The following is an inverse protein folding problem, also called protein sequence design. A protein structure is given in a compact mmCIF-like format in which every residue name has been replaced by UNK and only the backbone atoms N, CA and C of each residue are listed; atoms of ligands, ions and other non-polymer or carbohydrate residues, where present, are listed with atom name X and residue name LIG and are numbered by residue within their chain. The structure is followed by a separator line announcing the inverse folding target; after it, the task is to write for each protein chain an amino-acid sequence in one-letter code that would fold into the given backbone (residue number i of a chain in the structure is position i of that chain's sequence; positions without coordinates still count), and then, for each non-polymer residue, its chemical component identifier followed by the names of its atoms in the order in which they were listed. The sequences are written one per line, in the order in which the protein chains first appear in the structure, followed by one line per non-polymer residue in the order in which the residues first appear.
data_IF_567144370521
#
_entry.id   IF_567144370521
#
_cell.length_a   1.000
_cell.length_b   1.000
_cell.length_c   1.000
_cell.angle_alpha   90.00
_cell.angle_beta   90.00
_cell.angle_gamma   90.00
#
_symmetry.space_group_name_H-M   'P 1'
#
loop_
_entity.id
_entity.type
_entity.pdbx_description
1 polymer ?
#
# COMPACT_ATOMS: atom_id res chain seq x y z
N UNK A 1 8.70 -7.93 -3.17
CA UNK A 1 9.93 -8.27 -3.25
C UNK A 1 10.61 -9.08 -2.05
N UNK A 2 11.78 -9.82 -2.06
CA UNK A 2 12.13 -10.57 -1.10
C UNK A 2 12.76 -11.35 -0.63
N UNK A 3 13.12 -11.61 0.51
CA UNK A 3 14.61 -11.55 1.17
C UNK A 3 14.69 -12.95 2.07
N UNK A 4 15.04 -14.14 1.41
CA UNK A 4 15.24 -15.29 2.17
C UNK A 4 15.82 -15.29 3.47
N UNK A 5 15.04 -15.29 4.54
CA UNK A 5 15.41 -15.68 5.91
C UNK A 5 15.80 -17.27 6.27
N UNK A 6 16.98 -17.89 6.62
CA UNK A 6 17.27 -19.19 7.65
C UNK A 6 16.22 -18.81 8.83
N UNK A 7 15.27 -19.95 9.14
CA UNK A 7 14.52 -20.06 10.13
C UNK A 7 15.81 -20.09 11.28
N UNK A 8 15.82 -18.87 12.10
CA UNK A 8 16.16 -19.49 13.51
C UNK A 8 15.49 -20.32 14.24
N UNK A 9 15.98 -21.43 14.83
CA UNK A 9 15.34 -22.11 15.41
C UNK A 9 15.24 -21.74 16.80
N UNK A 10 14.11 -20.53 17.02
CA UNK A 10 14.10 -20.14 18.43
C UNK A 10 12.76 -21.07 19.53
N UNK A 11 13.26 -22.39 19.64
CA UNK A 11 12.85 -22.77 20.42
C UNK A 11 12.75 -22.82 21.51
N UNK A 12 12.70 -21.48 22.32
CA UNK A 12 12.91 -20.98 23.91
C UNK A 12 11.87 -20.90 24.51
N UNK A 13 10.92 -21.89 24.83
CA UNK A 13 10.43 -21.66 26.27
C UNK A 13 9.45 -20.35 26.57
N UNK A 14 8.54 -20.10 26.23
CA UNK A 14 7.57 -19.47 27.23
C UNK A 14 6.79 -20.16 27.86
N UNK A 15 6.55 -19.91 28.92
CA UNK A 15 5.57 -20.85 29.78
C UNK A 15 3.80 -20.56 29.61
N UNK A 16 3.08 -21.09 29.43
CA UNK A 16 2.05 -20.73 29.62
C UNK A 16 1.55 -20.06 30.47
N UNK A 17 0.60 -19.07 29.71
CA UNK A 17 -0.16 -17.88 30.90
C UNK A 17 -1.30 -18.64 31.15
N UNK A 18 -2.19 -18.55 31.84
CA UNK A 18 -3.52 -19.19 32.39
C UNK A 18 -4.22 -17.81 31.77
N UNK A 19 -5.88 -18.82 31.93
CA UNK A 19 -7.11 -17.73 31.49
C UNK A 19 -7.78 -17.62 32.93
N UNK A 20 -7.89 -16.19 33.35
CA UNK A 20 -8.54 -15.93 34.68
C UNK A 20 -9.70 -15.69 33.79
N UNK A 21 -11.04 -16.31 34.25
CA UNK A 21 -12.53 -16.21 34.02
C UNK A 21 -12.74 -14.51 35.00
N UNK A 22 -13.79 -14.19 34.48
CA UNK A 22 -15.32 -13.75 35.12
C UNK A 22 -15.54 -12.95 33.99
N UNK A 23 -17.21 -13.05 34.16
CA UNK A 23 -18.52 -12.27 34.70
C UNK A 23 -19.08 -11.65 33.37
N UNK A 24 -20.10 -11.82 32.60
CA UNK A 24 -21.79 -11.51 32.65
C UNK A 24 -21.75 -10.24 33.16
N UNK A 25 -22.29 -9.28 32.03
CA UNK A 25 -24.22 -8.20 32.14
C UNK A 25 -24.61 -8.22 30.90
N UNK A 26 -25.84 -8.46 30.67
CA UNK A 26 -26.39 -8.25 29.55
C UNK A 26 -26.93 -6.81 29.35
N UNK A 27 -26.98 -6.21 28.72
CA UNK A 27 -28.25 -4.90 27.92
C UNK A 27 -28.79 -5.10 26.88
N UNK A 28 -29.45 -5.84 26.96
CA UNK A 28 -30.56 -5.50 25.54
C UNK A 28 -31.00 -4.47 25.54
N UNK A 29 -30.59 -3.47 24.41
CA UNK A 29 -31.03 -1.62 24.04
C UNK A 29 -32.53 -1.73 22.90
N UNK A 30 -33.09 -1.85 23.04
CA UNK A 30 -34.45 -1.87 21.88
C UNK A 30 -33.71 -0.79 21.22
N UNK A 31 -33.44 -0.72 20.04
CA UNK A 31 -32.94 0.44 19.19
C UNK A 31 -34.50 0.92 18.56
N UNK A 32 -35.39 2.16 18.48
CA UNK A 32 -35.93 2.55 17.02
C UNK A 32 -35.82 2.30 16.23
N UNK A 33 -35.08 1.49 14.71
CA UNK A 33 -34.58 1.76 13.55
C UNK A 33 -35.61 3.05 12.71
N UNK A 34 -35.12 3.93 13.12
CA UNK A 34 -35.54 5.42 12.41
C UNK A 34 -35.25 5.24 10.76
N UNK A 35 -36.13 4.49 9.74
CA UNK A 35 -36.18 4.77 8.41
C UNK A 35 -35.68 6.13 7.57
N UNK A 36 -34.52 6.41 7.46
CA UNK A 36 -34.23 7.98 7.28
C UNK A 36 -34.25 7.00 5.79
N UNK A 37 -35.04 7.57 4.73
CA UNK A 37 -35.20 7.16 3.36
C UNK A 37 -34.08 7.92 2.12
N UNK A 38 -32.92 6.83 1.70
CA UNK A 38 -32.07 7.61 1.41
C UNK A 38 -31.94 8.46 0.44
N UNK A 39 -31.36 9.33 0.95
CA UNK A 39 -30.98 10.88 -0.07
C UNK A 39 -30.09 10.02 -1.22
N UNK A 40 -30.41 9.73 -1.90
CA UNK A 40 -28.99 9.80 -3.34
C UNK A 40 -27.85 10.47 -3.38
N UNK A 41 -27.51 10.97 -2.22
CA UNK A 41 -26.35 12.06 -2.52
C UNK A 41 -25.16 11.19 -3.24
N UNK A 42 -24.90 11.56 -4.48
CA UNK A 42 -23.57 11.14 -5.39
C UNK A 42 -22.41 11.55 -4.53
N UNK A 43 -21.74 10.55 -3.59
CA UNK A 43 -20.56 10.38 -3.00
C UNK A 43 -19.32 10.85 -3.90
N UNK A 44 -18.48 12.22 -3.39
CA UNK A 44 -17.75 12.26 -3.85
C UNK A 44 -16.18 11.52 -3.80
N UNK A 45 -15.54 11.51 -4.83
CA UNK A 45 -14.18 10.00 -4.18
C UNK A 45 -13.75 10.76 -2.80
N UNK A 46 -13.50 12.49 -2.86
CA UNK A 46 -13.20 12.84 -1.58
C UNK A 46 -13.72 12.35 -0.46
N UNK A 47 -15.34 12.22 -0.67
CA UNK A 47 -16.44 11.33 0.64
C UNK A 47 -15.85 10.26 1.09
N UNK A 48 -15.43 9.45 -0.14
CA UNK A 48 -15.15 7.41 -0.25
C UNK A 48 -13.74 7.32 0.41
N UNK A 49 -12.84 8.45 0.51
CA UNK A 49 -11.59 8.59 0.79
C UNK A 49 -11.01 8.45 2.03
N UNK A 50 -11.93 9.65 2.32
CA UNK A 50 -12.28 9.94 4.08
C UNK A 50 -12.88 9.16 4.79
N UNK A 51 -14.02 8.25 3.75
CA UNK A 51 -14.53 7.44 4.97
C UNK A 51 -13.63 6.23 5.16
N UNK A 52 -12.97 5.79 4.05
CA UNK A 52 -11.94 4.85 4.43
C UNK A 52 -10.75 4.98 5.49
N UNK A 53 -10.23 6.22 4.80
CA UNK A 53 -9.64 6.57 5.80
C UNK A 53 -9.88 6.35 7.22
N UNK A 54 -11.12 6.91 7.93
CA UNK A 54 -11.68 6.89 9.40
C UNK A 54 -11.59 4.90 9.83
N UNK A 55 -12.21 4.54 8.53
CA UNK A 55 -12.31 2.76 8.87
C UNK A 55 -11.11 2.38 8.95
N UNK A 56 -9.70 2.65 8.43
CA UNK A 56 -8.73 2.07 8.33
C UNK A 56 -8.08 2.47 9.69
N UNK A 57 -8.21 4.11 9.89
CA UNK A 57 -7.88 4.39 11.37
C UNK A 57 -8.26 3.45 12.42
N UNK A 58 -9.51 3.31 12.58
CA UNK A 58 -10.27 2.58 13.65
C UNK A 58 -10.36 0.93 13.15
N UNK A 59 -9.37 0.65 12.19
CA UNK A 59 -9.16 -0.76 12.14
C UNK A 59 -7.34 -0.98 12.99
N UNK A 60 -6.59 0.08 12.67
CA UNK A 60 -4.97 0.44 13.11
C UNK A 60 -5.18 0.26 15.02
N UNK A 61 -6.57 1.22 15.14
CA UNK A 61 -6.62 1.61 16.93
C UNK A 61 -7.19 -0.37 18.08
N UNK A 62 -7.66 -1.10 16.89
CA UNK A 62 -8.27 -2.29 17.36
C UNK A 62 -7.21 -3.52 17.53
N UNK A 63 -7.21 -4.14 18.16
CA UNK A 63 -6.52 -5.38 18.54
C UNK A 63 -7.03 -6.19 17.91
N UNK A 64 -8.53 -6.26 17.76
CA UNK A 64 -9.66 -7.76 17.51
C UNK A 64 -9.78 -7.88 16.03
N UNK A 65 -9.64 -8.80 15.29
CA UNK A 65 -9.92 -8.58 13.98
C UNK A 65 -11.32 -8.56 13.92
N UNK A 66 -12.15 -7.28 12.87
CA UNK A 66 -13.41 -7.38 12.32
C UNK A 66 -13.78 -7.67 11.46
N UNK A 67 -14.65 -8.76 10.95
CA UNK A 67 -15.00 -9.34 9.86
C UNK A 67 -15.85 -8.19 8.90
N UNK A 68 -16.56 -7.38 9.50
CA UNK A 68 -17.55 -6.80 9.19
C UNK A 68 -16.98 -5.25 8.72
N UNK A 69 -16.02 -5.26 9.35
CA UNK A 69 -15.23 -3.75 9.12
C UNK A 69 -14.32 -4.32 8.34
N UNK A 70 -13.64 -5.20 8.04
CA UNK A 70 -13.14 -5.76 6.56
C UNK A 70 -13.91 -5.84 5.11
N UNK A 71 -14.99 -6.40 5.46
CA UNK A 71 -15.84 -6.12 4.15
C UNK A 71 -16.30 -4.45 3.84
N UNK A 72 -16.17 -3.60 4.60
CA UNK A 72 -16.74 -2.27 4.65
C UNK A 72 -15.58 -1.44 4.10
N UNK A 73 -14.52 -2.05 4.33
CA UNK A 73 -13.11 -1.52 3.84
C UNK A 73 -13.00 -1.85 2.08
N UNK A 74 -13.24 -3.52 2.59
CA UNK A 74 -13.33 -3.83 1.20
C UNK A 74 -14.07 -3.06 -0.06
N UNK A 75 -15.28 -2.76 0.21
CA UNK A 75 -15.92 -1.93 -0.52
C UNK A 75 -15.86 -1.11 -1.34
N UNK A 76 -15.40 -0.01 0.08
CA UNK A 76 -15.06 0.91 -0.17
C UNK A 76 -13.90 1.44 -1.23
N UNK A 77 -12.49 0.08 -0.99
CA UNK A 77 -11.32 0.15 -1.77
C UNK A 77 -11.56 0.08 -3.50
N UNK A 78 -12.92 -0.88 -3.37
CA UNK A 78 -13.36 -1.28 -4.96
C UNK A 78 -14.09 0.19 -4.90
N UNK A 79 -14.68 0.88 -4.89
CA UNK A 79 -15.48 2.03 -5.08
C UNK A 79 -14.15 3.20 -5.21
N UNK A 80 -13.37 3.40 -4.67
CA UNK A 80 -12.47 4.21 -5.25
C UNK A 80 -11.46 3.79 -6.38
N UNK A 81 -11.35 2.73 -6.49
CA UNK A 81 -10.86 2.21 -7.51
C UNK A 81 -11.32 2.31 -9.01
N UNK A 82 -12.46 2.37 -8.83
CA UNK A 82 -13.67 2.37 -9.88
C UNK A 82 -13.88 3.72 -10.27
N UNK A 83 -13.18 4.39 -9.38
CA UNK A 83 -13.52 6.17 -9.34
C UNK A 83 -12.56 6.63 -10.79
N UNK A 84 -11.48 5.73 -11.05
CA UNK A 84 -10.18 6.27 -12.09
C UNK A 84 -9.61 7.67 -11.79
N UNK A 85 -9.38 8.24 -10.52
CA UNK A 85 -9.22 9.58 -10.32
C UNK A 85 -8.00 9.79 -10.77
N UNK A 86 -7.41 10.96 -10.79
CA UNK A 86 -6.23 11.72 -11.06
C UNK A 86 -5.35 11.95 -9.93
N UNK A 87 -4.34 11.54 -9.75
CA UNK A 87 -3.39 12.08 -8.90
C UNK A 87 -2.39 12.84 -9.03
N UNK A 88 -1.90 13.89 -8.63
CA UNK A 88 0.06 14.22 -8.56
C UNK A 88 0.59 13.51 -7.95
N UNK A 89 1.43 12.79 -8.45
CA UNK A 89 2.68 12.10 -7.80
C UNK A 89 3.49 13.04 -6.69
N UNK A 90 3.97 14.21 -6.91
CA UNK A 90 4.39 14.91 -6.10
C UNK A 90 3.96 14.86 -4.39
N UNK A 91 2.63 14.86 -4.79
CA UNK A 91 1.66 15.84 -3.40
C UNK A 91 1.05 14.19 -3.07
N UNK A 92 0.88 12.65 -3.77
CA UNK A 92 0.14 11.71 -3.38
C UNK A 92 1.27 10.53 -3.31
N UNK A 93 2.51 10.44 -3.99
CA UNK A 93 3.48 9.31 -4.06
C UNK A 93 4.89 9.95 -3.11
N UNK A 94 5.65 11.05 -3.37
CA UNK A 94 6.06 11.34 -3.03
C UNK A 94 6.37 12.16 -1.38
N UNK A 95 6.94 11.59 -0.40
CA UNK A 95 6.89 12.17 1.10
C UNK A 95 7.00 11.26 2.15
N UNK A 96 6.69 11.37 3.40
CA UNK A 96 7.08 10.28 4.18
C UNK A 96 6.44 9.16 4.14
N UNK A 97 6.86 7.92 4.86
CA UNK A 97 6.61 6.93 5.17
C UNK A 97 5.06 6.70 5.12
N UNK A 98 4.27 5.90 4.37
CA UNK A 98 3.20 5.18 4.67
C UNK A 98 3.36 3.98 5.05
N UNK A 99 2.03 3.83 5.80
CA UNK A 99 2.04 2.00 6.47
C UNK A 99 1.00 1.52 5.72
N UNK A 100 1.17 0.10 5.48
CA UNK A 100 -0.01 -0.82 5.29
C UNK A 100 -0.63 -1.03 6.54
N UNK A 101 -2.16 -0.88 6.34
CA UNK A 101 -2.97 -1.13 7.36
C UNK A 101 -4.12 -2.03 6.68
N UNK A 102 -4.33 -2.15 5.59
CA UNK A 102 -5.02 -3.41 4.81
C UNK A 102 -4.60 -4.09 3.48
N UNK A 103 -5.04 -5.28 3.38
CA UNK A 103 -4.35 -6.10 2.00
C UNK A 103 -5.61 -6.88 1.62
N UNK A 104 -6.28 -7.22 0.48
CA UNK A 104 -7.02 -7.81 -0.23
C UNK A 104 -6.01 -9.31 -1.13
N UNK A 105 -6.12 -10.04 -1.05
CA UNK A 105 -5.49 -10.91 -0.97
C UNK A 105 -5.01 -12.09 -0.65
N UNK A 106 -3.91 -12.61 -1.25
CA UNK A 106 -2.96 -13.58 0.06
C UNK A 106 -2.35 -12.92 1.07
N UNK A 107 -2.09 -13.32 2.35
CA UNK A 107 -1.24 -12.41 3.17
C UNK A 107 0.18 -12.63 2.66
N UNK A 108 0.89 -11.61 2.67
CA UNK A 108 2.32 -11.59 2.15
C UNK A 108 3.11 -12.28 3.37
N UNK A 109 4.25 -12.79 2.67
CA UNK A 109 5.45 -13.43 3.68
C UNK A 109 5.78 -12.63 4.58
N UNK A 110 6.08 -11.49 4.56
CA UNK A 110 6.75 -10.19 5.74
C UNK A 110 5.33 -9.99 6.37
N UNK A 111 4.05 -10.22 6.16
CA UNK A 111 3.07 -10.27 7.31
C UNK A 111 3.43 -10.96 7.92
N UNK A 112 3.71 -12.23 7.98
CA UNK A 112 4.01 -13.08 8.86
C UNK A 112 5.08 -13.25 9.79
N UNK A 113 6.12 -12.52 9.70
CA UNK A 113 7.41 -12.68 10.21
C UNK A 113 7.22 -11.79 11.40
N UNK A 114 6.41 -11.21 12.17
CA UNK A 114 6.51 -10.01 12.71
C UNK A 114 6.33 -11.33 14.27
N UNK A 115 6.94 -10.78 15.14
CA UNK A 115 6.85 -11.59 16.38
C UNK A 115 6.33 -11.10 18.04
N UNK A 116 5.32 -11.82 18.36
CA UNK A 116 5.04 -11.05 19.43
C UNK A 116 3.99 -10.27 19.33
N UNK A 117 3.05 -9.46 20.39
CA UNK A 117 2.72 -8.47 20.75
C UNK A 117 3.02 -6.87 20.51
N UNK A 118 4.25 -6.56 19.77
CA UNK A 118 4.84 -5.60 19.80
C UNK A 118 4.44 -5.46 18.59
N UNK A 119 4.47 -3.69 18.34
CA UNK A 119 3.89 -2.85 17.28
C UNK A 119 4.92 -3.03 16.24
N UNK A 120 4.27 -2.91 15.01
CA UNK A 120 4.90 -3.76 13.59
C UNK A 120 4.01 -2.95 12.15
N UNK A 121 5.11 -1.91 12.87
CA UNK A 121 5.03 -1.01 11.50
C UNK A 121 5.80 -1.12 10.35
N UNK A 122 4.93 -1.49 8.76
CA UNK A 122 4.82 -1.92 7.75
C UNK A 122 4.57 -0.98 6.76
N UNK A 123 5.58 -0.37 5.93
CA UNK A 123 5.33 1.04 5.08
C UNK A 123 6.40 0.98 4.13
N UNK A 124 5.92 2.07 2.95
CA UNK A 124 6.78 2.72 1.85
C UNK A 124 6.93 3.80 1.88
N UNK A 125 8.29 4.23 1.97
CA UNK A 125 8.56 5.60 1.63
C UNK A 125 9.09 6.02 0.13
N UNK A 126 8.51 7.01 -0.67
CA UNK A 126 9.31 7.42 -1.98
C UNK A 126 10.02 8.62 -1.71
N UNK A 127 10.86 8.95 -2.44
CA UNK A 127 11.25 10.18 -3.17
C UNK A 127 11.26 10.11 -4.34
N UNK A 128 10.66 11.49 -4.96
CA UNK A 128 11.21 11.82 -6.05
C UNK A 128 12.45 12.27 -5.97
N UNK A 129 12.98 11.59 -7.42
CA UNK A 129 14.16 12.67 -8.17
C UNK A 129 13.83 14.04 -9.03
N UNK A 130 12.77 12.85 -10.24
CA UNK A 130 11.79 13.51 -10.93
C UNK A 130 10.45 13.54 -11.25
N UNK A 131 9.47 13.76 -12.27
CA UNK A 131 8.29 13.42 -12.46
C UNK A 131 7.96 12.14 -12.61
N UNK A 132 9.08 11.41 -13.11
CA UNK A 132 8.71 10.28 -14.02
C UNK A 132 10.02 8.68 -13.12
N UNK A 133 10.42 9.55 -12.13
CA UNK A 133 11.59 8.57 -11.78
C UNK A 133 11.91 8.93 -10.09
N UNK A 134 12.02 7.69 -9.35
CA UNK A 134 12.91 7.83 -7.89
C UNK A 134 12.86 7.03 -7.14
N UNK A 135 13.72 6.87 -5.67
CA UNK A 135 14.05 6.38 -4.84
C UNK A 135 12.70 5.51 -4.52
N UNK A 136 12.42 4.13 -3.44
CA UNK A 136 11.77 3.87 -2.29
C UNK A 136 12.73 3.33 -1.50
N UNK A 137 11.81 3.19 -0.48
CA UNK A 137 12.54 2.20 0.51
C UNK A 137 10.97 1.51 1.10
N UNK A 138 11.39 0.14 1.26
CA UNK A 138 10.18 -0.66 2.22
C UNK A 138 10.77 -1.21 3.29
N UNK A 139 10.04 -0.84 4.07
CA UNK A 139 9.99 -0.97 5.99
C UNK A 139 9.16 -1.80 6.24
N UNK A 140 9.66 -2.89 7.19
CA UNK A 140 8.93 -3.88 7.93
C UNK A 140 9.37 -4.43 9.38
N UNK A 141 8.99 -3.96 10.89
CA UNK A 141 9.49 -4.43 11.60
C UNK A 141 9.02 -6.05 12.33
N UNK A 142 9.80 -6.26 12.71
CA UNK A 142 9.91 -7.69 13.22
C UNK A 142 9.74 -8.02 14.70
N UNK A 143 10.61 -6.76 15.08
CA UNK A 143 10.32 -6.50 16.79
C UNK A 143 10.82 -5.14 17.16
N UNK A 144 10.00 -4.24 16.61
CA UNK A 144 9.53 -2.96 16.62
C UNK A 144 11.15 -2.30 16.45
N UNK A 145 11.33 -0.53 16.66
CA UNK A 145 12.39 -0.32 15.73
C UNK A 145 14.19 -1.01 16.18
N UNK A 146 13.93 -1.71 17.23
CA UNK A 146 15.31 -2.63 16.97
C UNK A 146 15.44 -3.69 16.49
N UNK A 147 14.60 -4.16 15.84
CA UNK A 147 14.58 -5.21 14.66
C UNK A 147 13.59 -5.10 13.58
N UNK A 148 14.21 -4.42 12.26
CA UNK A 148 13.45 -4.25 11.12
C UNK A 148 14.26 -4.64 9.88
N UNK A 149 13.09 -5.28 9.10
CA UNK A 149 14.08 -4.98 7.48
C UNK A 149 13.58 -3.84 6.66
N UNK A 150 14.50 -3.40 6.00
CA UNK A 150 14.79 -1.88 5.09
C UNK A 150 15.36 -3.00 3.65
N UNK A 151 14.56 -2.79 2.92
CA UNK A 151 14.60 -2.89 1.10
C UNK A 151 14.73 -1.93 0.05
N UNK A 152 15.44 -1.48 -0.37
CA UNK A 152 16.09 -0.40 -0.88
C UNK A 152 15.74 -0.41 -2.21
N UNK A 153 15.53 0.57 -3.52
CA UNK A 153 15.10 0.40 -4.68
C UNK A 153 14.86 1.98 -5.62
N UNK A 154 15.20 1.72 -6.72
CA UNK A 154 14.68 3.09 -7.79
C UNK A 154 13.47 2.55 -8.37
N UNK A 155 12.25 3.75 -8.85
CA UNK A 155 11.21 3.24 -9.34
C UNK A 155 11.17 4.04 -10.76
N UNK A 156 10.91 3.68 -11.77
CA UNK A 156 10.14 4.66 -13.25
C UNK A 156 8.59 4.39 -14.02
N UNK A 157 8.34 5.48 -14.22
CA UNK A 157 7.30 5.62 -14.68
C UNK A 157 6.76 4.75 -16.11
N UNK A 158 6.16 3.49 -16.23
CA UNK A 158 6.02 2.83 -17.29
C UNK A 158 4.79 3.21 -18.11
N UNK A 159 2.94 4.12 -17.43
CA UNK A 159 2.29 4.66 -17.72
C UNK A 159 1.49 4.39 -17.50
N UNK A 160 0.15 5.09 -18.59
CA UNK A 160 -1.25 4.76 -18.08
C UNK A 160 -1.22 3.50 -18.45
N UNK A 161 -2.19 2.22 -17.40
CA UNK A 161 -2.36 0.79 -17.69
C UNK A 161 -3.71 1.19 -19.42
N UNK A 162 -3.15 0.92 -20.74
CA UNK A 162 -4.63 0.92 -21.58
C UNK A 162 -5.92 0.12 -21.25
N UNK A 163 -6.92 0.79 -20.94
CA UNK A 163 -7.69 -0.16 -20.14
C UNK A 163 -7.79 -1.13 -21.84
N UNK A 164 -7.84 -2.55 -21.18
CA UNK A 164 -7.79 -3.29 -22.32
C UNK A 164 -9.31 -3.50 -23.34
N UNK A 165 -10.06 -2.91 -22.95
CA UNK A 165 -11.00 -2.86 -23.39
C UNK A 165 -11.21 -1.80 -24.42
N UNK A 166 -10.52 -2.08 -25.46
CA UNK A 166 -11.30 -1.30 -27.28
C UNK A 166 -10.03 -1.47 -28.17
N UNK A 167 -9.74 -2.88 -28.46
CA UNK A 167 -9.39 -3.17 -30.25
C UNK A 167 -10.89 -4.21 -30.70
N UNK A 168 -11.56 -3.52 -30.65
CA UNK A 168 -12.40 -3.95 -31.83
C UNK A 168 -12.51 -2.89 -32.28
N UNK A 169 -11.72 -3.17 -33.80
CA UNK A 169 -10.91 -2.37 -34.79
C UNK A 169 -12.36 -1.31 -35.38
N UNK A 170 -11.91 -0.17 -35.55
CA UNK A 170 -12.50 0.98 -36.72
C UNK A 170 -11.65 1.94 -37.04
N UNK A 171 -10.34 1.54 -38.03
CA UNK A 171 -9.98 2.41 -38.68
C UNK A 171 -10.31 3.76 -39.19
N UNK A 172 -10.66 4.18 -38.64
CA UNK A 172 -11.11 5.71 -39.55
C UNK A 172 -10.00 6.59 -39.22
N UNK A 173 -9.18 5.90 -40.37
CA UNK A 173 -7.98 7.04 -40.97
C UNK A 173 -8.83 8.58 -41.06
N UNK A 174 -8.06 9.29 -40.00
CA UNK A 174 -8.71 10.46 -39.89
C UNK A 174 -7.35 11.10 -40.23
N UNK A 175 -7.22 11.65 -41.43
CA UNK A 175 -6.11 12.55 -42.21
C UNK A 175 -5.71 13.48 -41.90
N UNK A 176 -6.34 14.06 -40.62
CA UNK A 176 -6.29 15.51 -40.00
C UNK A 176 -4.75 16.07 -39.72
N UNK A 177 -3.91 16.51 -40.87
CA UNK A 177 -2.57 16.89 -40.20
C UNK A 177 -2.19 17.95 -39.40
N UNK A 178 -3.52 18.79 -38.76
CA UNK A 178 -3.62 19.55 -38.04
C UNK A 178 -3.47 18.76 -36.18
N UNK A 179 -4.17 17.93 -36.13
CA UNK A 179 -3.83 16.50 -35.24
C UNK A 179 -2.46 16.72 -34.36
N UNK A 180 -1.23 16.74 -35.56
CA UNK A 180 0.03 16.43 -35.02
C UNK A 180 0.60 17.49 -34.19
N UNK A 181 -0.27 18.69 -35.06
CA UNK A 181 0.42 20.28 -34.25
C UNK A 181 0.05 20.24 -32.64
N UNK A 182 -1.17 20.41 -32.86
CA UNK A 182 -1.50 20.00 -31.05
C UNK A 182 -0.91 19.24 -29.84
N UNK A 183 -0.27 18.11 -30.51
CA UNK A 183 0.53 17.16 -29.25
C UNK A 183 1.60 17.94 -28.81
N UNK A 184 2.45 19.09 -30.23
CA UNK A 184 3.55 19.58 -29.21
C UNK A 184 3.61 20.50 -29.07
N UNK A 185 2.32 21.58 -28.58
CA UNK A 185 1.84 22.35 -27.68
C UNK A 185 1.27 21.79 -26.29
N UNK A 186 0.80 21.35 -26.39
CA UNK A 186 0.50 20.29 -24.40
C UNK A 186 1.90 20.07 -24.04
N UNK A 187 2.98 20.21 -24.03
CA UNK A 187 3.98 20.17 -23.27
C UNK A 187 4.11 21.01 -21.95
N UNK A 188 2.61 21.38 -21.95
CA UNK A 188 2.62 22.21 -20.59
C UNK A 188 2.39 20.76 -19.00
N UNK A 189 3.58 20.52 -18.50
CA UNK A 189 3.43 19.62 -17.18
C UNK A 189 1.68 18.97 -16.95
N UNK A 190 0.97 17.60 -17.50
CA UNK A 190 0.03 16.97 -16.91
C UNK A 190 0.69 16.59 -15.49
N UNK A 191 0.85 17.23 -14.41
CA UNK A 191 1.36 16.98 -13.57
C UNK A 191 0.13 15.37 -12.94
N UNK A 192 -0.58 15.71 -13.31
CA UNK A 192 -1.80 14.56 -13.17
C UNK A 192 -1.40 13.44 -13.55
N UNK A 193 -1.54 12.16 -13.03
CA UNK A 193 -1.61 11.09 -13.80
C UNK A 193 -2.74 10.52 -13.54
N UNK A 194 -3.35 9.98 -14.62
CA UNK A 194 -4.18 9.13 -14.42
C UNK A 194 -4.11 7.45 -13.91
N UNK A 195 -5.09 7.28 -12.87
CA UNK A 195 -5.05 5.96 -12.53
C UNK A 195 -6.37 4.59 -13.30
N UNK A 196 -5.97 3.59 -13.62
CA UNK A 196 -4.50 3.05 -13.09
C UNK A 196 -3.34 3.14 -13.68
N UNK A 197 -2.20 3.28 -12.69
CA UNK A 197 -0.75 3.81 -13.51
C UNK A 197 0.52 2.87 -12.71
N UNK A 198 1.15 2.45 -14.13
CA UNK A 198 2.48 1.60 -13.52
C UNK A 198 3.56 2.31 -13.20
N UNK A 199 4.16 1.66 -12.28
CA UNK A 199 5.50 2.03 -11.88
C UNK A 199 6.51 0.72 -12.29
N UNK A 200 7.72 0.75 -12.82
CA UNK A 200 8.35 -0.52 -12.48
C UNK A 200 9.13 -0.28 -11.51
N UNK A 201 9.52 -1.19 -10.64
CA UNK A 201 10.54 -0.67 -9.19
C UNK A 201 11.60 -1.94 -9.40
N UNK A 202 12.62 -1.34 -9.20
CA UNK A 202 13.88 -2.41 -9.63
C UNK A 202 14.57 -2.13 -7.71
N UNK A 203 14.70 -3.06 -7.12
CA UNK A 203 15.23 -3.00 -6.43
C UNK A 203 16.77 -3.60 -6.28
N UNK A 204 17.40 -2.78 -5.39
CA UNK A 204 18.82 -3.25 -5.23
C UNK A 204 19.24 -3.18 -4.27
N UNK A 205 19.11 -3.90 -3.39
CA UNK A 205 19.18 -4.68 -1.68
C UNK A 205 18.20 -4.50 -0.58
N UNK A 206 18.42 -5.54 -0.23
CA UNK A 206 17.96 -5.19 1.35
C UNK A 206 18.72 -5.68 2.48
N UNK A 207 18.67 -4.86 3.85
CA UNK A 207 19.00 -5.78 5.17
C UNK A 207 18.20 -6.11 6.00
N UNK A 208 18.44 -6.41 7.00
CA UNK A 208 18.10 -6.42 8.25
C UNK A 208 19.05 -5.56 9.34
N UNK A 209 18.46 -5.03 10.13
CA UNK A 209 18.77 -4.17 10.74
C UNK A 209 18.79 -4.43 12.68
N UNK A 210 19.73 -4.59 13.12
CA UNK A 210 19.58 -5.06 14.49
C UNK A 210 19.98 -3.61 15.55
N UNK A 211 19.59 -3.55 16.55
CA UNK A 211 19.17 -2.70 17.60
C UNK A 211 19.58 -1.50 17.02
N UNK A 212 19.17 -0.67 15.99
CA UNK A 212 19.82 0.22 15.04
C UNK A 212 21.02 0.65 14.71
N UNK A 213 21.88 -0.65 14.89
CA UNK A 213 23.43 -0.17 14.88
C UNK A 213 24.34 -1.50 13.73
N UNK A 214 23.46 -2.61 13.56
CA UNK A 214 24.32 -3.70 13.02
C UNK A 214 23.48 -3.65 12.03
N UNK A 215 24.37 -3.99 10.62
CA UNK A 215 23.22 -3.76 9.54
C UNK A 215 24.14 -5.24 8.80
N UNK A 216 22.77 -6.45 8.45
CA UNK A 216 23.23 -8.04 7.60
C UNK A 216 22.22 -7.37 6.32
N UNK A 217 23.49 -6.63 5.54
CA UNK A 217 22.87 -7.03 3.95
C UNK A 217 22.58 -8.34 3.17
N UNK A 218 20.93 -8.06 2.53
CA UNK A 218 20.71 -9.55 2.07
C UNK A 218 20.71 -9.37 0.67
N UNK A 219 21.21 -10.13 -0.06
CA UNK A 219 21.22 -10.35 -1.70
C UNK A 219 19.90 -10.35 -2.05
N UNK A 220 19.39 -9.14 -1.86
CA UNK A 220 18.34 -9.54 -3.22
C UNK A 220 18.13 -8.59 -4.24
N UNK A 221 17.54 -8.86 -5.38
CA UNK A 221 17.69 -7.39 -5.97
C UNK A 221 16.72 -8.60 -7.25
N UNK A 222 15.39 -7.58 -7.59
CA UNK A 222 14.60 -8.14 -8.52
C UNK A 222 14.20 -6.67 -9.44
N UNK A 223 13.29 -6.78 -10.16
CA UNK A 223 12.31 -5.88 -10.99
C UNK A 223 11.17 -6.51 -10.73
N UNK A 224 9.54 -5.45 -10.53
CA UNK A 224 8.70 -5.34 -10.38
C UNK A 224 7.91 -4.66 -10.86
N UNK A 225 6.83 -4.69 -11.25
CA UNK A 225 5.39 -3.73 -11.56
C UNK A 225 4.80 -3.32 -10.34
N UNK A 226 4.81 -2.07 -9.81
CA UNK A 226 3.69 -1.57 -9.17
C UNK A 226 2.48 -0.56 -9.67
N UNK A 227 1.47 -0.97 -9.53
CA UNK A 227 -0.14 -0.48 -10.13
C UNK A 227 -0.54 0.55 -9.32
N UNK A 228 -0.57 1.53 -9.27
CA UNK A 228 -1.36 2.96 -8.20
C UNK A 228 -2.90 2.77 -8.55
N UNK A 229 -3.77 1.97 -7.98
CA UNK A 229 -4.99 2.03 -8.39
C UNK A 229 -5.79 3.56 -7.74
N UNK A 230 -5.15 4.02 -6.30
CA UNK A 230 -5.71 5.03 -6.21
C UNK A 230 -4.69 6.10 -5.48
N UNK A 231 -4.65 6.96 -5.25
CA UNK A 231 -3.79 7.87 -4.32
C UNK A 231 -4.16 9.26 -4.05
N UNK A 232 -3.99 9.93 -2.83
CA UNK A 232 -4.33 10.89 -2.16
C UNK A 232 -3.19 11.35 -1.54
N UNK A 233 -3.04 12.59 -0.30
CA UNK A 233 -2.04 13.10 0.04
C UNK A 233 -1.70 12.37 1.66
N UNK A 234 -3.33 11.39 1.82
CA UNK A 234 -3.51 10.63 2.84
C UNK A 234 -3.54 8.98 2.58
N UNK A 235 -3.92 8.86 1.64
CA UNK A 235 -3.94 7.34 0.96
C UNK A 235 -3.61 6.98 -0.13
N UNK A 236 -2.85 5.71 -0.11
CA UNK A 236 -2.59 5.03 -1.46
C UNK A 236 -3.25 3.75 -1.67
N UNK A 237 -3.52 3.48 -2.67
CA UNK A 237 -3.95 1.84 -2.87
C UNK A 237 -3.00 1.04 -3.90
N UNK A 238 -2.48 -0.09 -3.87
CA UNK A 238 -1.56 -0.14 -4.78
C UNK A 238 -1.68 -1.57 -5.04
N UNK A 239 -1.57 -2.58 -6.56
CA UNK A 239 -1.56 -3.06 -6.82
C UNK A 239 -0.17 -4.12 -7.28
N UNK A 240 -0.17 -5.13 -6.87
CA UNK A 240 0.99 -6.30 -7.22
C UNK A 240 0.50 -7.29 -8.50
N UNK A 241 0.83 -6.59 -9.76
CA UNK A 241 0.28 -7.20 -11.14
C UNK A 241 1.13 -8.25 -11.07
N UNK A 242 0.23 -9.31 -12.18
CA UNK A 242 0.93 -10.79 -12.33
C UNK A 242 1.95 -10.68 -13.23
N UNK A 243 2.89 -9.71 -13.65
CA UNK A 243 3.84 -9.76 -15.01
C UNK A 243 4.64 -9.38 -14.38
N UNK A 244 5.01 -9.42 -12.79
CA UNK A 244 6.10 -9.39 -11.90
C UNK A 244 7.35 -10.73 -12.11
N UNK A 245 8.40 -10.29 -12.69
CA UNK A 245 9.28 -11.41 -12.93
C UNK A 245 10.58 -11.11 -11.72
N UNK A 246 10.71 -11.92 -10.91
CA UNK A 246 11.78 -12.06 -10.24
C UNK A 246 13.17 -12.62 -10.43
N UNK A 247 13.76 -11.75 -10.55
CA UNK A 247 15.26 -12.37 -10.82
C UNK A 247 15.93 -13.19 -10.10
N UNK A 248 16.13 -12.60 -8.91
CA UNK A 248 16.87 -13.09 -7.90
C UNK A 248 16.36 -12.98 -5.96
N UNK A 249 16.27 -14.36 -5.57
CA UNK A 249 16.40 -14.16 -4.38
C UNK A 249 14.62 -14.38 -3.65
N UNK A 250 13.91 -13.87 -4.44
CA UNK A 250 12.56 -13.17 -3.97
C UNK A 250 11.51 -13.70 -4.96
N UNK A 251 11.73 -14.70 -5.31
CA UNK A 251 10.33 -15.28 -6.70
C UNK A 251 8.92 -16.15 -5.27
N UNK A 252 8.70 -15.51 -3.94
CA UNK A 252 7.58 -15.87 -3.41
C UNK A 252 6.88 -14.75 -2.20
N UNK A 253 7.46 -13.49 -2.74
CA UNK A 253 7.31 -12.35 -1.59
C UNK A 253 6.04 -11.80 -1.07
N UNK A 254 5.92 -11.71 -2.62
CA UNK A 254 4.21 -11.06 -2.76
C UNK A 254 3.34 -11.80 -3.89
N UNK A 255 2.06 -12.25 -3.54
CA UNK A 255 1.67 -13.37 -4.00
C UNK A 255 0.85 -12.47 -5.39
N UNK A 256 0.83 -12.63 -6.79
CA UNK A 256 0.32 -11.69 -7.50
C UNK A 256 -1.02 -11.48 -7.77
N UNK A 257 -1.63 -10.42 -7.82
CA UNK A 257 -2.96 -9.58 -7.37
C UNK A 257 -3.23 -8.90 -5.78
N UNK A 258 -2.06 -9.26 -5.07
CA UNK A 258 -1.99 -8.16 -3.79
C UNK A 258 -2.42 -7.08 -3.88
N UNK A 259 -3.76 -6.62 -3.37
CA UNK A 259 -3.84 -5.23 -3.58
C UNK A 259 -3.59 -4.50 -1.69
N UNK A 260 -2.73 -3.38 -1.72
CA UNK A 260 -2.43 -2.90 -0.39
C UNK A 260 -2.60 -1.47 -0.49
N UNK A 261 -3.43 -1.36 0.82
CA UNK A 261 -3.96 -0.14 0.73
C UNK A 261 -2.88 0.63 2.06
N UNK A 262 -2.44 1.85 2.16
CA UNK A 262 -1.85 2.54 2.88
C UNK A 262 -2.02 3.49 3.23
N UNK A 263 -1.99 4.32 4.73
CA UNK A 263 -1.74 4.86 5.16
C UNK A 263 -0.57 6.19 5.27
N UNK A 264 -0.50 7.80 5.15
CA UNK A 264 0.38 8.32 5.87
C UNK A 264 0.61 8.08 7.50
N UNK A 265 2.02 7.92 7.40
CA UNK A 265 2.22 7.23 8.66
C UNK A 265 2.14 8.41 10.48
N UNK A 266 2.29 9.40 10.38
CA UNK A 266 1.95 10.56 11.10
C UNK A 266 0.47 10.44 11.32
N UNK A 267 -0.58 9.46 11.09
CA UNK A 267 -1.82 9.72 10.89
C UNK A 267 -1.64 8.49 11.75
N UNK A 268 -1.56 7.61 11.49
CA UNK A 268 -1.36 5.92 12.09
C UNK A 268 -0.89 6.33 13.73
N UNK A 269 0.15 6.99 13.90
CA UNK A 269 1.29 6.49 14.98
C UNK A 269 1.86 8.25 15.16
N UNK A 270 1.54 8.53 16.49
CA UNK A 270 1.95 10.13 16.58
C UNK A 270 3.36 9.99 17.23
N UNK A 271 4.11 9.02 17.64
CA UNK A 271 5.41 9.14 18.07
C UNK A 271 6.60 8.26 17.00
N UNK A 272 6.11 7.87 15.99
CA UNK A 272 7.20 7.54 14.74
C UNK A 272 7.90 8.67 14.70
N UNK A 273 9.27 8.32 14.36
CA UNK A 273 10.29 9.58 14.09
C UNK A 273 10.98 9.25 12.98
N UNK A 274 11.51 9.88 11.62
CA UNK A 274 11.57 9.41 10.77
C UNK A 274 13.27 9.12 10.77
N UNK A 275 14.24 8.89 11.85
CA UNK A 275 15.17 8.94 12.35
C UNK A 275 15.67 7.54 12.01
N UNK A 276 14.89 6.23 11.56
CA UNK A 276 15.70 5.80 11.19
C UNK A 276 15.56 5.44 9.56
N UNK A 277 15.26 6.28 8.90
CA UNK A 277 15.46 6.20 7.46
C UNK A 277 15.82 6.58 6.58
N UNK A 278 17.36 7.68 7.27
CA UNK A 278 18.05 8.61 6.61
C UNK A 278 19.76 8.03 6.52
N UNK A 279 19.63 6.76 6.60
CA UNK A 279 20.69 7.00 6.08
C UNK A 279 21.01 5.81 4.48
#
# INVERSE_FOLDING_TARGET
MALTIIPLNLDSAFPPSQPHCRCSSGRTALGTKTLVSSINVQQTTRSLSDELLSLLLQKASTSKPDNNLDDEINSLVRRLISSKSSFDPKDCIDGPLFTTIHFIGDTPLWEKIAIGNVRNVKGQRYTLLDNTSGNFVNYAEIWGQNLYLKAVGKFVEKGSVASLNTEVGDVSSSNNPLDVLTSFFSKDHDRNKPTPFDYEAIVSGASIVLFGKYTLNVDIEGTGTVRVLYADPSLRIFLSPTDTEVTRGAGHWESAGLIVVQVKNDLVYDDWSDHTMEE
#
